data_IF_155372831697
#
_entry.id   IF_155372831697
#
_cell.length_a   1.000
_cell.length_b   1.000
_cell.length_c   1.000
_cell.angle_alpha   90.00
_cell.angle_beta   90.00
_cell.angle_gamma   90.00
#
_symmetry.space_group_name_H-M   'P 1'
#
loop_
_entity.id
_entity.type
_entity.pdbx_description
1 polymer ?
#
# COMPACT_ATOMS: atom_id res chain seq x y z
N UNK A 1 17.79 -8.02 -30.95
CA UNK A 1 16.30 -7.55 -30.88
C UNK A 1 16.01 -5.81 -29.58
N UNK A 2 15.53 -5.20 -30.41
CA UNK A 2 15.35 -4.24 -30.06
C UNK A 2 14.76 -4.20 -28.61
N UNK A 3 14.74 -3.58 -27.23
CA UNK A 3 14.32 -3.63 -25.86
C UNK A 3 13.69 -2.90 -25.76
N UNK A 4 12.39 -2.89 -25.39
CA UNK A 4 11.23 -1.75 -25.33
C UNK A 4 12.07 -0.40 -24.26
N UNK A 5 12.70 -1.06 -23.46
CA UNK A 5 13.84 0.40 -22.65
C UNK A 5 14.01 1.04 -23.18
N UNK A 6 14.95 0.48 -24.36
CA UNK A 6 15.97 0.86 -25.38
C UNK A 6 14.98 2.03 -26.36
N UNK A 7 13.87 1.53 -26.32
CA UNK A 7 12.57 2.39 -27.41
C UNK A 7 11.81 3.61 -26.80
N UNK A 8 11.87 3.65 -25.84
CA UNK A 8 11.17 4.79 -24.93
C UNK A 8 12.09 5.85 -24.90
N UNK A 9 13.13 6.32 -24.73
CA UNK A 9 14.19 7.63 -25.04
C UNK A 9 13.77 7.99 -26.37
N UNK A 10 13.93 7.52 -27.40
CA UNK A 10 13.88 7.77 -28.92
C UNK A 10 12.77 7.96 -29.23
N UNK A 11 11.49 7.65 -28.58
CA UNK A 11 9.94 8.25 -28.70
C UNK A 11 9.51 9.33 -27.82
N UNK A 12 10.46 9.58 -26.72
CA UNK A 12 10.26 10.83 -25.81
C UNK A 12 10.59 12.01 -26.59
N UNK A 13 12.05 11.66 -26.97
CA UNK A 13 12.80 12.81 -27.96
C UNK A 13 11.92 13.14 -29.54
N UNK A 14 11.52 11.97 -29.74
CA UNK A 14 10.41 12.36 -31.31
C UNK A 14 9.45 13.00 -30.74
N UNK A 15 8.93 12.81 -29.49
CA UNK A 15 7.53 13.51 -29.46
C UNK A 15 7.87 14.91 -28.81
N UNK A 16 9.02 15.26 -28.26
CA UNK A 16 9.54 16.37 -27.62
C UNK A 16 9.53 17.35 -29.75
N UNK A 17 10.16 17.20 -30.13
CA UNK A 17 10.25 16.95 -31.57
C UNK A 17 9.09 17.93 -32.39
N UNK A 18 8.54 17.04 -32.60
CA UNK A 18 6.82 16.96 -33.26
C UNK A 18 6.29 18.33 -32.79
N UNK A 19 6.44 17.85 -31.12
CA UNK A 19 5.66 19.32 -30.24
C UNK A 19 5.96 20.55 -30.99
N UNK A 20 7.15 20.44 -30.80
CA UNK A 20 8.11 21.62 -31.00
C UNK A 20 7.70 22.36 -32.32
N UNK A 21 7.47 21.55 -33.61
CA UNK A 21 7.17 22.03 -34.59
C UNK A 21 6.01 22.38 -34.46
N UNK A 22 4.94 21.57 -34.06
CA UNK A 22 3.57 21.21 -33.92
C UNK A 22 2.86 23.25 -33.73
N UNK A 23 4.18 23.62 -32.11
CA UNK A 23 3.36 25.01 -31.74
C UNK A 23 3.82 26.29 -32.96
N UNK A 24 4.71 25.81 -33.84
CA UNK A 24 4.96 27.16 -35.12
C UNK A 24 3.80 27.29 -36.17
N UNK A 25 2.41 25.64 -36.19
CA UNK A 25 1.76 25.86 -37.13
C UNK A 25 0.90 26.29 -37.02
N UNK A 26 0.60 27.55 -38.06
CA UNK A 26 -0.60 28.77 -37.54
C UNK A 26 -1.76 28.37 -37.94
N UNK A 27 -1.97 27.53 -38.82
CA UNK A 27 -3.22 27.13 -39.59
C UNK A 27 -3.86 25.81 -39.11
N UNK A 28 -4.78 25.05 -39.41
CA UNK A 28 -5.48 23.99 -38.71
C UNK A 28 -5.79 24.21 -37.07
N UNK A 29 -5.87 24.76 -36.19
CA UNK A 29 -5.52 25.32 -34.90
C UNK A 29 -6.59 23.76 -34.08
N UNK A 30 -7.37 23.79 -34.39
CA UNK A 30 -8.15 22.25 -34.08
C UNK A 30 -7.79 21.02 -33.92
N UNK A 31 -6.79 20.96 -35.64
CA UNK A 31 -6.38 19.27 -35.73
C UNK A 31 -5.13 19.39 -34.72
N UNK A 32 -4.49 20.24 -35.12
CA UNK A 32 -2.76 21.12 -33.95
C UNK A 32 -3.20 20.68 -32.52
N UNK A 33 -3.97 21.44 -32.34
CA UNK A 33 -4.18 21.02 -30.24
C UNK A 33 -5.22 19.80 -30.05
N UNK A 34 -5.58 19.28 -31.16
CA UNK A 34 -6.24 17.80 -30.90
C UNK A 34 -5.02 16.96 -30.80
N UNK A 35 -3.77 16.79 -31.99
CA UNK A 35 -2.47 15.92 -32.23
C UNK A 35 -1.97 16.73 -31.11
N UNK A 36 -1.33 18.04 -30.47
CA UNK A 36 -0.99 18.27 -29.48
C UNK A 36 -1.04 17.73 -28.31
N UNK A 37 -2.71 17.77 -27.57
CA UNK A 37 -3.21 17.11 -26.52
C UNK A 37 -2.73 15.64 -26.62
N UNK A 38 -2.63 15.00 -27.67
CA UNK A 38 -2.44 13.35 -27.48
C UNK A 38 -0.85 13.05 -27.28
N UNK A 39 -0.23 13.60 -27.88
CA UNK A 39 1.33 13.70 -27.77
C UNK A 39 1.49 14.12 -26.35
N UNK A 40 1.04 14.67 -25.94
CA UNK A 40 1.39 15.69 -24.42
C UNK A 40 0.76 14.80 -23.30
N UNK A 41 0.04 13.74 -23.69
CA UNK A 41 -0.39 12.55 -22.73
C UNK A 41 1.05 11.23 -22.55
N UNK A 42 1.72 11.58 -24.08
CA UNK A 42 2.65 10.03 -24.03
C UNK A 42 3.66 10.96 -23.29
N UNK A 43 3.75 12.27 -23.83
CA UNK A 43 4.70 12.81 -22.90
C UNK A 43 4.85 12.70 -21.06
N UNK A 44 3.74 12.61 -20.55
CA UNK A 44 3.59 12.51 -19.32
C UNK A 44 3.54 11.25 -18.58
N UNK A 45 3.43 10.32 -19.42
CA UNK A 45 3.17 8.74 -19.17
C UNK A 45 4.52 8.37 -19.31
N UNK A 46 5.24 8.28 -20.77
CA UNK A 46 6.42 7.96 -20.78
C UNK A 46 7.41 7.33 -20.30
N UNK A 47 7.96 8.74 -19.44
CA UNK A 47 9.11 9.01 -18.67
C UNK A 47 8.65 7.79 -17.25
N UNK A 48 7.70 8.13 -16.38
CA UNK A 48 7.41 7.33 -15.35
C UNK A 48 7.17 5.78 -16.12
N UNK A 49 6.92 5.41 -16.77
CA UNK A 49 7.23 4.13 -17.44
C UNK A 49 9.01 3.83 -17.40
N UNK A 50 9.44 4.35 -18.26
CA UNK A 50 10.84 3.95 -18.42
C UNK A 50 11.38 3.81 -17.51
N UNK A 51 11.45 4.96 -16.20
CA UNK A 51 11.73 5.00 -14.69
C UNK A 51 11.20 3.63 -14.08
N UNK A 52 9.89 3.17 -14.16
CA UNK A 52 9.48 1.49 -13.92
C UNK A 52 10.46 0.53 -14.28
N UNK A 53 10.54 0.75 -15.62
CA UNK A 53 11.50 -0.60 -15.96
C UNK A 53 12.57 -0.96 -15.76
N UNK A 54 13.62 0.27 -15.42
CA UNK A 54 14.66 0.43 -14.55
C UNK A 54 14.37 -0.41 -13.49
N UNK A 55 13.57 -0.42 -12.74
CA UNK A 55 13.31 -0.98 -11.42
C UNK A 55 12.58 -2.45 -11.00
N UNK A 56 12.13 -2.81 -12.27
CA UNK A 56 11.45 -4.23 -12.32
C UNK A 56 12.17 -5.35 -12.68
N UNK A 57 12.03 -6.49 -12.47
CA UNK A 57 11.97 -7.80 -12.35
C UNK A 57 11.97 -7.69 -13.90
N UNK A 58 12.60 -8.81 -14.23
CA UNK A 58 12.40 -9.14 -15.41
C UNK A 58 11.13 -10.75 -15.59
N UNK A 59 10.48 -10.77 -14.82
CA UNK A 59 9.60 -11.22 -14.82
C UNK A 59 8.19 -10.84 -13.75
N UNK A 60 8.56 -9.49 -13.79
CA UNK A 60 7.35 -8.97 -13.29
C UNK A 60 6.05 -9.04 -14.85
N UNK A 61 4.93 -9.96 -14.46
CA UNK A 61 3.98 -9.22 -15.39
C UNK A 61 3.69 -8.68 -16.24
N UNK A 62 3.77 -7.08 -15.78
CA UNK A 62 3.07 -6.18 -16.47
C UNK A 62 4.84 -5.85 -17.51
N UNK A 63 5.69 -5.95 -16.81
CA UNK A 63 6.94 -5.68 -17.83
C UNK A 63 6.76 -6.85 -19.15
N UNK A 64 6.58 -8.45 -18.83
CA UNK A 64 6.47 -8.87 -20.19
C UNK A 64 5.04 -8.86 -20.74
N UNK A 65 3.97 -8.52 -20.61
CA UNK A 65 3.15 -8.21 -21.18
C UNK A 65 3.64 -6.69 -22.07
N UNK A 66 4.10 -5.85 -21.12
CA UNK A 66 4.89 -5.10 -22.41
C UNK A 66 5.72 -5.13 -23.30
N UNK A 67 6.55 -5.72 -22.73
CA UNK A 67 7.53 -6.93 -23.72
C UNK A 67 7.06 -7.09 -25.45
N UNK A 68 5.94 -7.94 -24.95
CA UNK A 68 4.97 -8.63 -25.64
C UNK A 68 4.35 -7.60 -27.10
N UNK A 69 4.24 -6.31 -26.32
CA UNK A 69 3.79 -5.09 -26.99
C UNK A 69 4.51 -4.36 -27.92
N UNK A 70 5.85 -4.86 -27.68
CA UNK A 70 7.05 -4.11 -28.47
C UNK A 70 6.37 -3.51 -30.46
N UNK A 71 5.73 -4.68 -30.91
CA UNK A 71 5.58 -4.07 -32.18
C UNK A 71 4.77 -3.01 -32.04
N UNK A 72 3.70 -2.78 -30.67
CA UNK A 72 2.83 -1.35 -30.72
C UNK A 72 4.47 -0.26 -30.90
N UNK A 73 5.21 0.07 -30.05
CA UNK A 73 6.30 1.10 -29.92
C UNK A 73 6.69 1.52 -31.20
N UNK A 74 7.24 0.28 -31.94
CA UNK A 74 7.52 0.36 -33.63
C UNK A 74 6.42 0.99 -33.84
N UNK A 75 5.03 0.66 -33.66
CA UNK A 75 4.09 1.55 -35.03
C UNK A 75 3.79 2.39 -34.42
N UNK A 76 4.35 3.50 -33.32
CA UNK A 76 3.96 4.58 -32.83
C UNK A 76 5.30 5.32 -32.91
N UNK A 77 6.67 4.73 -33.53
CA UNK A 77 7.95 5.01 -34.11
C UNK A 77 7.38 5.81 -35.03
N UNK A 78 7.00 4.92 -35.66
CA UNK A 78 7.16 4.99 -37.55
C UNK A 78 6.12 6.19 -37.65
N UNK A 79 5.10 6.48 -36.55
CA UNK A 79 3.77 7.50 -36.58
C UNK A 79 4.49 8.82 -36.62
N UNK A 80 5.53 8.90 -35.20
CA UNK A 80 6.09 10.07 -34.77
C UNK A 80 7.12 10.75 -35.38
N UNK A 81 8.01 9.64 -36.64
CA UNK A 81 8.63 9.52 -37.61
C UNK A 81 8.37 10.23 -38.69
N UNK A 82 7.31 9.45 -39.18
CA UNK A 82 6.59 10.18 -40.44
C UNK A 82 5.88 11.96 -40.13
N UNK A 83 5.44 11.60 -39.03
CA UNK A 83 5.17 13.39 -38.60
C UNK A 83 6.00 14.18 -38.27
N UNK A 84 7.14 14.21 -37.89
CA UNK A 84 8.24 14.65 -37.58
C UNK A 84 8.83 15.00 -39.13
N UNK A 85 9.26 14.47 -40.24
CA UNK A 85 9.27 14.45 -41.50
C UNK A 85 8.80 15.06 -42.11
N UNK A 86 7.17 15.16 -41.89
CA UNK A 86 6.38 16.25 -42.75
C UNK A 86 6.73 17.60 -42.52
N UNK A 87 7.02 17.62 -40.60
CA UNK A 87 7.28 19.04 -40.08
C UNK A 87 7.84 19.55 -40.46
N UNK A 88 9.14 18.95 -40.77
CA UNK A 88 10.57 19.35 -40.93
C UNK A 88 10.68 19.73 -42.46
N UNK A 89 10.12 19.05 -43.23
CA UNK A 89 10.08 19.78 -44.75
C UNK A 89 9.49 20.71 -44.91
N UNK A 90 8.37 21.22 -43.94
CA UNK A 90 7.38 22.48 -44.22
C UNK A 90 8.42 23.67 -43.08
N UNK A 91 8.94 22.76 -41.73
CA UNK A 91 10.02 23.81 -41.56
C UNK A 91 11.36 24.44 -42.48
N UNK A 92 11.92 23.52 -43.72
CA UNK A 92 12.59 23.91 -44.51
C UNK A 92 12.47 24.66 -45.26
N UNK A 93 11.33 24.73 -45.77
CA UNK A 93 10.10 25.85 -46.71
C UNK A 93 9.85 27.40 -45.74
N UNK A 94 9.70 26.75 -44.77
CA UNK A 94 9.42 28.53 -43.63
C UNK A 94 9.77 27.73 -42.17
N UNK A 95 10.74 28.81 -41.74
CA UNK A 95 11.34 29.00 -40.43
C UNK A 95 10.78 28.98 -39.51
N UNK A 96 9.82 29.97 -39.91
CA UNK A 96 8.83 30.89 -38.42
C UNK A 96 7.52 30.74 -37.97
N UNK A 97 7.12 30.28 -39.57
CA UNK A 97 5.15 30.02 -39.07
C UNK A 97 5.34 28.41 -40.17
N UNK A 98 4.82 27.88 -39.98
CA UNK A 98 4.53 26.07 -40.57
C UNK A 98 3.24 25.96 -41.14
N UNK A 99 2.99 25.90 -42.72
CA UNK A 99 1.59 25.17 -42.52
C UNK A 99 1.60 24.31 -41.82
N UNK A 100 0.17 23.69 -41.89
CA UNK A 100 -0.92 21.92 -41.77
C UNK A 100 -0.06 21.35 -42.85
N UNK A 101 0.90 20.75 -42.95
CA UNK A 101 0.78 19.80 -44.19
C UNK A 101 0.47 18.33 -44.40
N UNK A 102 -0.40 17.99 -43.80
CA UNK A 102 -1.23 16.89 -43.61
C UNK A 102 -2.16 16.87 -43.97
N UNK A 103 -3.30 15.50 -44.89
CA UNK A 103 -4.56 15.46 -44.83
C UNK A 103 -5.51 15.63 -43.72
N UNK A 104 -6.54 15.81 -43.77
CA UNK A 104 -7.74 15.22 -42.37
C UNK A 104 -7.69 13.67 -42.08
N UNK A 105 -7.45 13.19 -43.11
CA UNK A 105 -7.63 11.41 -43.19
C UNK A 105 -6.56 10.45 -42.75
N UNK A 106 -5.23 11.23 -43.01
CA UNK A 106 -4.08 10.94 -42.45
C UNK A 106 -3.87 10.85 -40.90
N UNK A 107 -3.83 12.48 -40.41
CA UNK A 107 -3.91 12.73 -39.04
C UNK A 107 -5.57 11.95 -38.35
N UNK A 108 -6.46 11.68 -38.72
CA UNK A 108 -7.31 10.85 -38.84
C UNK A 108 -6.74 9.72 -37.40
N UNK A 109 -6.27 9.18 -38.44
CA UNK A 109 -6.21 7.25 -38.59
C UNK A 109 -4.85 7.81 -37.69
N UNK A 110 -3.82 8.19 -37.48
CA UNK A 110 -2.84 8.50 -36.87
C UNK A 110 -3.09 9.00 -35.38
N UNK A 111 -3.90 9.72 -34.90
CA UNK A 111 -4.15 10.15 -34.17
C UNK A 111 -5.13 9.22 -33.34
N UNK A 112 -6.35 8.20 -33.99
CA UNK A 112 -6.86 6.91 -33.42
C UNK A 112 -5.32 6.14 -33.07
N UNK A 113 -4.61 6.10 -33.73
CA UNK A 113 -3.76 4.78 -33.39
C UNK A 113 -2.68 5.40 -32.05
N UNK A 114 -2.46 6.81 -32.00
CA UNK A 114 -1.64 7.09 -30.39
C UNK A 114 -2.96 7.38 -30.13
N UNK A 115 -4.06 7.45 -29.93
CA UNK A 115 -4.97 7.41 -28.65
C UNK A 115 -5.51 6.20 -28.20
N UNK A 116 -4.82 5.18 -28.94
CA UNK A 116 -4.94 3.33 -28.65
C UNK A 116 -3.78 3.29 -27.93
N UNK A 117 -2.82 2.86 -28.68
CA UNK A 117 -1.52 3.48 -27.57
C UNK A 117 -1.40 4.05 -26.13
N UNK A 118 -1.85 5.39 -26.29
CA UNK A 118 -2.13 5.87 -24.53
C UNK A 118 -3.41 5.06 -24.08
N UNK A 119 -4.26 4.56 -24.19
CA UNK A 119 -5.15 3.39 -23.31
C UNK A 119 -4.55 2.36 -23.28
N UNK A 120 -3.63 1.68 -23.74
CA UNK A 120 -3.02 0.53 -23.83
C UNK A 120 -2.22 0.76 -22.66
N UNK A 121 -1.10 2.05 -22.61
CA UNK A 121 -0.23 2.15 -21.74
C UNK A 121 -0.69 2.46 -20.00
N UNK A 122 -1.95 3.10 -20.41
CA UNK A 122 -2.45 3.60 -19.09
C UNK A 122 -3.19 2.29 -18.29
N UNK A 123 -3.78 1.34 -19.10
CA UNK A 123 -3.85 0.36 -18.49
C UNK A 123 -2.44 -0.50 -17.93
N UNK A 124 -1.64 -0.79 -18.66
CA UNK A 124 -0.53 -1.38 -18.06
C UNK A 124 -0.25 -0.81 -16.57
N UNK A 125 -0.28 0.28 -16.46
CA UNK A 125 0.34 0.94 -15.51
C UNK A 125 -1.27 0.73 -14.68
N UNK A 126 -1.77 0.94 -14.84
CA UNK A 126 -3.57 0.83 -13.48
C UNK A 126 -2.89 -0.53 -13.08
N UNK A 127 -2.76 -2.06 -14.07
CA UNK A 127 -3.04 -2.93 -13.28
C UNK A 127 -1.67 -3.15 -12.46
N UNK A 128 -0.51 -2.65 -12.98
CA UNK A 128 0.31 -2.86 -11.91
C UNK A 128 -0.13 -1.95 -10.37
N UNK A 129 -0.48 -0.59 -10.48
CA UNK A 129 -1.11 -0.19 -9.21
C UNK A 129 -1.77 -1.06 -8.36
N UNK A 130 -2.78 -1.46 -9.33
CA UNK A 130 -3.70 -1.91 -8.49
C UNK A 130 -3.18 -3.73 -7.86
N UNK A 131 -2.08 -4.68 -8.50
CA UNK A 131 -1.37 -5.22 -8.32
C UNK A 131 -0.63 -4.52 -6.73
N UNK A 132 -0.07 -3.71 -6.71
CA UNK A 132 0.57 -3.13 -5.57
C UNK A 132 0.00 -2.57 -4.75
N UNK A 133 -1.28 -2.25 -4.52
CA UNK A 133 -2.33 -1.90 -3.62
C UNK A 133 -2.90 -2.54 -3.08
N UNK A 134 -3.31 -4.39 -3.80
CA UNK A 134 -3.33 -5.72 -2.96
C UNK A 134 -2.03 -5.96 -2.16
N UNK A 135 -0.84 -6.05 -2.75
CA UNK A 135 0.47 -6.52 -1.78
C UNK A 135 -0.05 -5.74 -0.51
N UNK A 136 0.04 -4.01 -0.82
CA UNK A 136 0.03 -3.66 0.46
C UNK A 136 -1.62 -3.66 1.57
N UNK A 137 -1.96 -3.81 0.99
CA UNK A 137 -3.55 -4.71 1.88
C UNK A 137 -3.05 -5.48 2.56
N UNK A 138 -2.80 -6.22 1.63
CA UNK A 138 -2.51 -7.72 2.67
C UNK A 138 -1.67 -7.85 3.98
N UNK A 139 -0.27 -6.84 3.45
CA UNK A 139 0.85 -6.64 4.41
C UNK A 139 -0.03 -5.94 5.56
N UNK A 140 -0.85 -4.85 5.28
CA UNK A 140 -1.39 -4.20 6.47
C UNK A 140 -2.46 -4.89 7.36
N UNK A 141 -3.11 -6.22 6.54
CA UNK A 141 -3.76 -7.27 7.07
C UNK A 141 -2.78 -7.95 7.87
N UNK A 142 -1.36 -8.37 7.74
CA UNK A 142 -0.61 -9.47 8.30
C UNK A 142 -0.13 -8.24 9.92
N UNK A 143 -0.05 -7.42 9.35
CA UNK A 143 0.88 -6.06 10.21
C UNK A 143 -0.57 -6.04 11.67
N UNK A 144 -2.07 -5.69 10.93
CA UNK A 144 -2.69 -5.30 12.25
C UNK A 144 -2.83 -7.19 12.87
N UNK A 145 -3.38 -7.93 11.93
CA UNK A 145 -3.07 -8.95 13.12
C UNK A 145 -2.22 -9.71 14.22
N UNK A 146 -0.90 -8.89 13.70
CA UNK A 146 0.20 -9.28 14.60
C UNK A 146 0.14 -8.03 15.96
N UNK A 147 -0.41 -6.93 15.56
CA UNK A 147 -0.93 -6.32 16.46
C UNK A 147 -1.74 -6.50 17.45
N UNK A 148 -2.56 -7.02 16.59
CA UNK A 148 -4.03 -7.66 18.07
C UNK A 148 -3.29 -8.80 18.32
N UNK A 149 -2.83 -9.92 18.29
CA UNK A 149 -1.97 -10.98 19.17
C UNK A 149 -1.11 -10.48 19.91
N UNK A 150 -0.34 -9.13 19.64
CA UNK A 150 0.72 -8.70 20.86
C UNK A 150 0.11 -7.57 21.78
N UNK A 151 -1.35 -7.90 21.76
CA UNK A 151 -2.72 -6.69 22.70
C UNK A 151 -2.75 -7.75 23.60
N UNK A 152 -3.56 -8.99 23.14
CA UNK A 152 -3.92 -10.15 23.64
C UNK A 152 -2.91 -10.96 24.44
N UNK A 153 -1.60 -11.37 23.70
CA UNK A 153 -0.61 -11.68 24.86
C UNK A 153 0.01 -11.07 25.96
N UNK A 154 0.31 -9.55 25.90
CA UNK A 154 0.07 -8.53 26.79
C UNK A 154 -0.99 -8.53 27.50
N UNK A 155 -2.26 -9.09 27.28
CA UNK A 155 -3.30 -9.16 28.82
C UNK A 155 -2.88 -10.35 29.49
N UNK A 156 -2.76 -11.46 28.13
CA UNK A 156 -2.67 -12.91 29.23
C UNK A 156 -1.25 -12.81 29.63
N UNK A 157 -0.11 -12.32 30.12
CA UNK A 157 0.70 -12.07 30.47
C UNK A 157 0.45 -11.21 32.29
N UNK A 158 -0.24 -10.07 31.83
CA UNK A 158 -0.59 -9.79 33.08
C UNK A 158 -1.62 -10.19 34.12
N UNK A 159 -2.18 -10.95 33.20
CA UNK A 159 -3.33 -11.92 34.77
C UNK A 159 -2.37 -12.92 34.83
N UNK A 160 -1.43 -13.73 34.21
CA UNK A 160 -0.71 -14.63 34.96
C UNK A 160 0.44 -14.31 35.81
N UNK A 161 1.03 -12.53 35.93
CA UNK A 161 1.85 -12.11 36.88
C UNK A 161 0.91 -11.54 37.83
N UNK A 162 -0.60 -11.05 37.73
CA UNK A 162 -1.32 -10.90 39.26
C UNK A 162 -1.77 -12.20 39.77
N UNK A 163 -1.97 -13.17 38.98
CA UNK A 163 -2.12 -14.78 39.73
C UNK A 163 -0.80 -15.08 40.52
N UNK A 164 0.02 -15.11 39.87
CA UNK A 164 1.53 -15.41 40.25
C UNK A 164 2.08 -14.37 41.72
N UNK A 165 1.53 -13.57 41.87
CA UNK A 165 1.70 -12.09 42.92
C UNK A 165 0.67 -12.41 43.84
N UNK A 166 -0.26 -12.98 43.86
CA UNK A 166 -1.70 -13.11 44.64
C UNK A 166 -1.06 -14.76 45.38
N UNK A 167 -0.52 -15.84 44.26
CA UNK A 167 0.07 -16.69 44.98
C UNK A 167 0.79 -16.95 45.84
N UNK A 168 1.87 -15.79 45.82
CA UNK A 168 3.28 -15.33 46.44
C UNK A 168 2.76 -15.05 48.11
N UNK A 169 1.92 -14.07 47.54
CA UNK A 169 1.40 -13.17 48.92
C UNK A 169 0.39 -14.55 49.81
N UNK A 170 -0.26 -15.28 49.51
CA UNK A 170 -1.09 -16.29 49.91
C UNK A 170 -0.22 -17.36 50.51
N UNK A 171 1.10 -17.79 50.17
CA UNK A 171 2.28 -18.49 50.45
C UNK A 171 2.76 -17.82 51.71
N UNK A 172 3.15 -16.75 51.44
CA UNK A 172 4.00 -16.06 52.87
C UNK A 172 2.78 -15.71 53.58
N UNK A 173 1.55 -15.41 53.56
CA UNK A 173 0.68 -15.50 54.80
C UNK A 173 0.29 -16.80 55.63
N UNK A 174 0.34 -17.86 54.47
CA UNK A 174 0.03 -19.13 55.19
C UNK A 174 1.73 -19.41 56.27
N UNK A 175 3.01 -19.18 55.88
CA UNK A 175 3.83 -19.59 56.58
C UNK A 175 3.98 -18.49 57.39
N UNK A 176 3.83 -17.52 57.83
CA UNK A 176 3.64 -16.89 58.87
C UNK A 176 2.26 -17.52 60.11
N UNK A 177 1.29 -17.89 59.50
CA UNK A 177 0.16 -18.65 60.33
C UNK A 177 0.37 -19.77 60.85
N UNK A 178 1.76 -20.60 60.33
CA UNK A 178 1.65 -22.02 60.67
C UNK A 178 3.22 -21.91 61.68
N UNK A 179 3.70 -20.89 62.54
CA UNK A 179 4.49 -20.51 62.96
C UNK A 179 4.32 -21.71 64.96
N UNK A 180 4.83 -22.06 65.41
CA UNK A 180 4.25 -22.88 66.45
C UNK A 180 4.01 -21.47 68.09
N UNK A 181 3.86 -20.51 67.74
CA UNK A 181 3.61 -19.40 68.73
C UNK A 181 2.38 -18.99 69.22
N UNK A 182 1.05 -19.26 68.37
CA UNK A 182 -0.25 -19.17 68.20
C UNK A 182 -0.88 -20.38 68.75
N UNK A 183 -0.50 -21.34 69.00
CA UNK A 183 -1.47 -22.11 69.82
C UNK A 183 -1.04 -21.94 71.63
N UNK A 184 0.00 -21.46 72.39
CA UNK A 184 0.46 -20.98 73.44
C UNK A 184 -0.45 -20.33 73.76
N UNK A 185 -0.68 -19.19 73.64
CA UNK A 185 -1.64 -18.01 74.08
C UNK A 185 -2.62 -17.98 74.93
N UNK A 186 -3.35 -19.22 74.27
CA UNK A 186 -4.82 -20.02 74.71
C UNK A 186 -4.57 -20.39 76.33
N UNK A 187 -3.78 -21.34 76.35
CA UNK A 187 -3.15 -22.20 77.66
C UNK A 187 -3.46 -21.35 79.38
N UNK A 188 -2.92 -20.35 78.90
CA UNK A 188 -1.86 -19.63 80.38
C UNK A 188 -3.23 -18.57 81.18
N UNK A 189 -4.37 -19.16 80.82
CA UNK A 189 -5.46 -18.70 81.62
C UNK A 189 -6.70 -19.67 81.91
N UNK A 190 -6.48 -20.51 82.76
CA UNK A 190 -7.37 -21.29 84.01
C UNK A 190 -6.85 -21.49 84.75
N UNK A 191 -6.11 -20.87 85.93
CA UNK A 191 -5.99 -21.52 87.42
C UNK A 191 -6.40 -20.67 88.27
N UNK A 192 -7.17 -20.82 89.42
CA UNK A 192 -8.08 -20.27 90.54
C UNK A 192 -9.30 -19.08 90.08
N UNK A 193 -9.93 -19.12 90.52
CA UNK A 193 -10.97 -18.88 91.72
C UNK A 193 -11.99 -19.94 91.89
N UNK A 194 -12.17 -20.94 92.67
CA UNK A 194 -13.48 -21.23 93.41
C UNK A 194 -14.07 -19.87 95.00
N UNK A 195 -14.48 -20.13 95.59
CA UNK A 195 -15.71 -21.68 95.52
C UNK A 195 -17.26 -21.12 95.58
N UNK A 196 -17.56 -22.43 95.15
CA UNK A 196 -18.86 -22.73 96.01
C UNK A 196 -20.63 -21.97 95.92
N UNK A 197 -21.36 -22.58 94.77
CA UNK A 197 -22.74 -23.37 95.31
C UNK A 197 -23.77 -23.70 94.43
N UNK A 198 -24.19 -25.04 94.07
CA UNK A 198 -25.52 -25.59 93.61
C UNK A 198 -26.62 -24.00 94.14
N UNK A 199 -27.70 -24.00 93.04
CA UNK A 199 -28.74 -25.09 93.12
C UNK A 199 -29.43 -25.83 91.36
N UNK A 200 -29.87 -26.86 91.87
CA UNK A 200 -30.67 -27.41 90.64
C UNK A 200 -31.53 -26.54 90.13
N UNK A 201 -31.99 -27.41 88.75
CA UNK A 201 -32.94 -27.51 87.89
C UNK A 201 -33.60 -26.59 86.83
N UNK A 202 -33.96 -26.72 85.53
CA UNK A 202 -34.62 -27.00 84.49
C UNK A 202 -34.93 -25.90 83.81
N UNK A 203 -35.25 -26.14 82.43
CA UNK A 203 -36.01 -26.08 81.23
C UNK A 203 -35.50 -24.76 79.79
N UNK A 204 -35.88 -25.82 79.02
CA UNK A 204 -36.30 -24.24 77.60
C UNK A 204 -35.44 -24.16 76.74
N UNK A 205 -35.25 -24.66 75.57
CA UNK A 205 -36.30 -24.15 74.53
C UNK A 205 -35.97 -22.54 73.38
N UNK A 206 -35.42 -23.23 72.44
CA UNK A 206 -35.89 -22.14 71.48
C UNK A 206 -35.13 -21.13 70.72
N UNK A 207 -34.80 -21.02 69.46
CA UNK A 207 -35.07 -20.03 68.22
C UNK A 207 -35.08 -18.54 68.49
N UNK A 208 -34.03 -17.83 67.74
CA UNK A 208 -34.31 -17.18 66.43
C UNK A 208 -33.11 -16.46 65.41
N UNK A 209 -32.80 -16.81 64.47
CA UNK A 209 -32.70 -15.79 62.87
C UNK A 209 -32.47 -14.58 63.31
#
# INVERSE_FOLDING_TARGET
>A
MADIASSIPGLIRNIDTVVGYLKRVDDAPKERDRLLRELHYLDIYLPPIKNLINYSSNDDPWLVTLQQSHHRFKKISAILDWLKEKLLDESVKRRWKLRWPFTKEDVADDLYRIKRFKTFILGAMQHDNRALLHVMQETLGKVNGNVKRIAENRYVTRQIQKVEKETKMAEWIASQVTGPEIIMSRASRSERREPQSTPTLKHGQSLHR
#
